data_IF_965721031130
#
_entry.id   IF_965721031130
#
_cell.length_a   1.000
_cell.length_b   1.000
_cell.length_c   1.000
_cell.angle_alpha   90.00
_cell.angle_beta   90.00
_cell.angle_gamma   90.00
#
_symmetry.space_group_name_H-M   'P 1'
#
loop_
_entity.id
_entity.type
_entity.pdbx_description
1 polymer ?
#
# COMPACT_ATOMS: atom_id res chain seq x y z
N UNK A 1 3.48 17.66 -9.55
CA UNK A 1 2.67 16.52 -8.65
C UNK A 1 4.08 15.78 -8.63
N UNK A 2 4.37 14.72 -7.53
CA UNK A 2 5.32 13.91 -7.79
C UNK A 2 5.24 12.72 -8.60
N UNK A 3 6.05 12.18 -9.34
CA UNK A 3 5.55 11.17 -10.45
C UNK A 3 6.17 9.66 -9.31
N UNK A 4 4.89 9.21 -9.19
CA UNK A 4 5.23 7.87 -8.81
C UNK A 4 5.28 6.25 -10.34
N UNK A 5 6.19 5.47 -9.61
CA UNK A 5 6.21 4.30 -10.80
C UNK A 5 5.64 2.95 -9.84
N UNK A 6 4.95 2.32 -9.90
CA UNK A 6 4.87 0.75 -9.66
C UNK A 6 6.04 0.42 -9.22
N UNK A 7 5.78 -0.18 -7.41
CA UNK A 7 6.53 -0.56 -6.50
C UNK A 7 6.50 -2.28 -6.74
N UNK A 8 6.89 -2.73 -7.46
CA UNK A 8 7.00 -4.32 -7.43
C UNK A 8 6.60 -5.17 -6.27
N UNK A 9 7.99 -4.88 -5.41
CA UNK A 9 7.93 -5.37 -4.25
C UNK A 9 6.57 -5.14 -3.16
N UNK A 10 6.21 -4.00 -3.37
CA UNK A 10 5.00 -3.57 -2.43
C UNK A 10 3.84 -4.66 -3.11
N UNK A 11 3.53 -4.87 -4.28
CA UNK A 11 2.67 -5.64 -5.34
C UNK A 11 2.91 -7.29 -4.56
N UNK A 12 4.23 -7.69 -4.61
CA UNK A 12 4.47 -8.97 -4.19
C UNK A 12 3.97 -9.15 -2.86
N UNK A 13 4.65 -8.19 -1.88
CA UNK A 13 3.97 -8.50 -0.56
C UNK A 13 2.64 -8.47 -0.41
N UNK A 14 2.00 -7.41 -1.00
CA UNK A 14 0.48 -7.39 -0.88
C UNK A 14 -0.18 -8.35 -1.07
N UNK A 15 0.43 -9.35 -2.03
CA UNK A 15 0.05 -10.52 -2.37
C UNK A 15 0.17 -11.83 -1.74
N UNK A 16 0.96 -11.64 -1.58
CA UNK A 16 1.70 -12.48 -0.10
C UNK A 16 0.82 -12.76 1.62
N UNK A 17 0.45 -11.29 1.39
CA UNK A 17 -0.54 -10.93 2.64
C UNK A 17 -1.33 -11.40 2.85
N UNK A 18 -2.25 -10.89 1.24
CA UNK A 18 -3.28 -11.70 0.93
C UNK A 18 -3.96 -13.12 1.22
N UNK A 19 -2.73 -13.98 0.09
CA UNK A 19 -2.26 -15.23 0.12
C UNK A 19 -2.52 -16.22 1.67
N UNK A 20 -2.36 -15.12 2.30
CA UNK A 20 -2.08 -15.81 4.00
C UNK A 20 -2.83 -15.28 4.65
N UNK A 21 -4.21 -14.63 3.99
CA UNK A 21 -5.42 -14.33 4.78
C UNK A 21 -5.20 -13.10 6.33
N UNK A 22 -3.64 -12.39 5.76
CA UNK A 22 -3.20 -11.12 6.67
C UNK A 22 -4.16 -9.92 6.27
N UNK A 23 -4.90 -10.04 6.26
CA UNK A 23 -6.01 -8.12 5.56
C UNK A 23 -7.29 -8.04 6.58
N UNK A 24 -7.65 -7.27 6.67
CA UNK A 24 -8.71 -6.77 7.69
C UNK A 24 -9.65 -6.05 6.26
N UNK A 25 -11.25 -6.42 6.15
CA UNK A 25 -12.12 -6.39 5.11
C UNK A 25 -12.96 -4.61 6.01
N UNK A 26 -12.94 -4.85 7.16
CA UNK A 26 -13.75 -3.47 7.74
C UNK A 26 -12.77 -2.57 8.82
N UNK A 27 -12.72 -1.94 8.01
CA UNK A 27 -12.00 -0.60 9.02
C UNK A 27 -11.92 0.86 8.70
N UNK A 28 -12.04 2.11 9.06
CA UNK A 28 -12.01 3.46 8.92
C UNK A 28 -10.23 3.31 8.53
N UNK A 29 -10.52 4.10 7.30
CA UNK A 29 -8.99 4.53 6.97
C UNK A 29 -8.40 5.69 7.13
N UNK A 30 -9.35 6.16 7.69
CA UNK A 30 -8.85 7.68 8.22
C UNK A 30 -8.37 7.54 9.51
N UNK A 31 -8.90 6.44 10.11
CA UNK A 31 -8.19 6.39 11.66
C UNK A 31 -7.32 5.16 12.12
N UNK A 32 -7.36 4.24 10.81
CA UNK A 32 -6.08 3.56 11.13
C UNK A 32 -5.03 3.49 9.69
N UNK A 33 -4.86 4.55 9.37
CA UNK A 33 -3.86 4.96 8.50
C UNK A 33 -2.61 4.80 9.39
N UNK A 34 -1.25 4.39 8.97
CA UNK A 34 -0.28 4.74 9.65
C UNK A 34 0.32 6.39 9.55
N UNK A 35 0.65 6.85 10.54
CA UNK A 35 1.02 8.25 10.71
C UNK A 35 2.70 8.28 11.18
N UNK A 36 3.32 9.57 11.01
CA UNK A 36 4.42 9.72 11.31
C UNK A 36 5.31 8.50 12.28
N UNK A 37 4.68 8.64 13.33
CA UNK A 37 4.92 7.91 15.01
C UNK A 37 5.25 5.98 14.16
N UNK A 38 3.85 5.95 13.80
CA UNK A 38 3.69 4.61 13.22
C UNK A 38 5.14 3.84 12.10
N UNK A 39 5.33 5.07 11.30
CA UNK A 39 6.63 4.76 10.53
C UNK A 39 7.45 4.77 11.04
N UNK A 40 8.01 5.59 11.88
CA UNK A 40 9.56 5.52 12.51
C UNK A 40 9.39 4.03 13.48
N UNK A 41 8.93 4.16 14.41
CA UNK A 41 8.58 2.87 15.47
C UNK A 41 8.57 1.10 14.14
N UNK A 42 8.18 1.44 12.75
CA UNK A 42 8.29 0.19 11.99
C UNK A 42 10.46 0.27 11.80
N UNK A 43 10.23 1.57 11.52
CA UNK A 43 11.51 1.66 10.98
C UNK A 43 13.02 1.35 11.97
N UNK A 44 12.79 1.12 13.30
CA UNK A 44 13.02 1.14 14.04
C UNK A 44 13.58 -0.30 14.47
N UNK A 45 12.73 -1.00 13.55
CA UNK A 45 13.28 -2.76 14.06
C UNK A 45 12.98 -3.25 12.04
N UNK A 46 12.65 -2.41 11.16
CA UNK A 46 12.58 -3.23 9.98
C UNK A 46 13.97 -1.96 8.96
N UNK A 47 13.89 -2.71 7.90
CA UNK A 47 15.12 -1.84 6.91
C UNK A 47 13.46 -1.27 6.11
N UNK A 48 14.72 0.18 4.97
CA UNK A 48 13.89 0.91 4.48
C UNK A 48 13.53 0.03 3.60
N UNK A 49 13.75 -1.37 3.13
CA UNK A 49 13.09 -2.29 1.79
C UNK A 49 11.91 -2.88 2.23
N UNK A 50 11.89 -3.20 3.83
CA UNK A 50 10.75 -3.65 4.33
C UNK A 50 9.47 -2.75 4.38
N UNK A 51 9.91 -1.00 4.23
CA UNK A 51 8.81 0.37 4.50
C UNK A 51 8.69 0.23 3.28
N UNK A 52 9.23 0.25 2.20
CA UNK A 52 8.94 0.65 0.95
C UNK A 52 8.52 -0.52 0.46
N UNK A 53 8.08 -1.86 1.04
CA UNK A 53 7.01 -2.90 0.24
C UNK A 53 5.38 -2.84 1.26
N UNK A 54 5.57 -1.83 1.90
CA UNK A 54 3.57 -0.90 1.70
C UNK A 54 3.32 -0.43 1.14
N UNK A 55 4.05 0.00 0.29
CA UNK A 55 3.74 1.76 -0.56
C UNK A 55 3.21 1.33 -2.03
N UNK A 56 2.56 1.10 -2.77
CA UNK A 56 2.81 0.74 -4.03
C UNK A 56 3.14 1.81 -5.27
N UNK A 57 3.51 3.09 -4.80
CA UNK A 57 4.15 4.38 -5.55
C UNK A 57 5.37 4.42 -5.31
N UNK A 58 6.74 4.36 -5.92
CA UNK A 58 8.16 4.75 -5.66
C UNK A 58 8.34 5.66 -7.05
N UNK A 59 9.26 6.96 -6.31
CA UNK A 59 9.54 7.85 -7.31
C UNK A 59 11.14 8.01 -6.96
N UNK A 60 12.11 8.14 -7.85
CA UNK A 60 13.35 8.10 -8.10
C UNK A 60 14.03 9.23 -7.66
N UNK A 61 12.97 10.11 -7.46
CA UNK A 61 13.71 11.64 -6.81
C UNK A 61 13.83 12.42 -5.97
N UNK A 62 13.70 11.25 -5.04
CA UNK A 62 13.92 12.06 -3.46
C UNK A 62 15.50 11.06 -2.93
N UNK A 63 15.76 11.64 -2.08
CA UNK A 63 17.24 10.94 -1.92
C UNK A 63 16.91 9.46 -1.18
N UNK A 64 17.51 8.59 -1.84
CA UNK A 64 17.32 7.34 -0.81
C UNK A 64 17.56 7.00 1.13
N UNK A 65 16.00 6.77 1.39
CA UNK A 65 16.09 7.06 3.00
C UNK A 65 15.10 8.19 3.61
N UNK A 66 13.95 8.76 2.43
CA UNK A 66 13.28 9.27 2.74
C UNK A 66 11.67 8.96 2.51
N UNK A 67 11.08 9.50 3.88
CA UNK A 67 9.52 8.97 3.67
C UNK A 67 8.79 9.70 2.39
N UNK A 68 8.86 10.55 1.82
CA UNK A 68 8.82 11.38 0.71
C UNK A 68 9.00 10.73 -0.47
N UNK A 69 9.96 9.86 -0.47
CA UNK A 69 9.83 8.75 -1.52
C UNK A 69 8.72 7.65 -1.74
N UNK A 70 7.88 7.29 -0.78
CA UNK A 70 6.53 6.58 -1.09
C UNK A 70 5.30 6.94 -0.98
N UNK A 71 4.28 6.60 -1.66
CA UNK A 71 3.09 6.75 -1.92
C UNK A 71 2.40 5.61 -1.98
N UNK A 72 0.80 5.76 -1.72
CA UNK A 72 -0.07 4.82 -1.56
C UNK A 72 0.48 3.83 -0.75
N UNK A 73 0.12 3.67 0.36
CA UNK A 73 0.43 2.76 1.65
C UNK A 73 -0.69 1.77 1.56
N UNK A 74 -0.50 0.66 1.58
CA UNK A 74 -1.31 -0.47 1.54
C UNK A 74 -2.48 -0.87 2.74
N UNK A 75 -1.71 -0.82 4.35
CA UNK A 75 -1.73 -1.43 5.11
C UNK A 75 -1.15 -0.47 6.68
N UNK A 76 -1.57 -1.28 7.38
CA UNK A 76 -0.97 -0.43 8.77
C UNK A 76 0.02 -1.22 9.40
N UNK A 77 1.03 -1.63 8.09
CA UNK A 77 2.34 -2.19 8.23
C UNK A 77 2.41 -3.05 9.51
N UNK A 78 0.96 -4.05 9.40
CA UNK A 78 0.78 -5.44 9.78
C UNK A 78 -0.09 -5.86 8.80
N UNK A 79 -0.90 -5.54 8.74
CA UNK A 79 -1.98 -6.12 7.58
C UNK A 79 -2.07 -5.61 6.21
N UNK A 80 -2.88 -6.22 5.59
CA UNK A 80 -3.82 -5.30 4.26
C UNK A 80 -4.74 -4.69 4.91
N UNK A 81 -5.31 -3.68 4.37
CA UNK A 81 -6.27 -2.81 4.46
C UNK A 81 -7.31 -2.73 3.37
N UNK A 82 -8.77 -3.57 3.14
CA UNK A 82 -9.26 -3.08 1.85
C UNK A 82 -9.94 -1.79 1.96
N UNK A 83 -9.55 -1.38 2.67
CA UNK A 83 -9.89 0.53 2.64
C UNK A 83 -8.88 1.13 2.36
N UNK A 84 -7.40 0.70 2.49
CA UNK A 84 -6.55 1.16 1.91
C UNK A 84 -6.02 1.10 -0.02
N UNK A 85 -6.44 -0.30 0.39
CA UNK A 85 -6.46 -0.85 -1.30
C UNK A 85 -7.74 0.48 -2.01
N UNK A 86 -8.36 0.90 -1.81
CA UNK A 86 -9.68 1.43 -2.52
C UNK A 86 -9.30 2.93 -2.52
N UNK A 87 -9.01 3.36 -1.23
CA UNK A 87 -7.86 4.60 -0.83
C UNK A 87 -6.62 4.89 -2.33
N UNK A 88 -6.15 3.57 -2.13
CA UNK A 88 -5.00 3.48 -3.27
C UNK A 88 -5.65 3.95 -4.59
N UNK A 89 -6.58 2.87 -5.14
CA UNK A 89 -7.26 3.10 -6.35
C UNK A 89 -7.77 4.64 -6.33
N UNK A 90 -8.36 5.56 -5.82
CA UNK A 90 -9.06 6.75 -5.56
C UNK A 90 -7.85 7.97 -5.89
N UNK A 91 -7.04 7.26 -5.18
CA UNK A 91 -5.66 8.44 -5.04
C UNK A 91 -4.97 8.77 -6.36
N UNK A 92 -4.56 7.19 -6.80
CA UNK A 92 -4.09 7.27 -7.94
C UNK A 92 -4.46 7.71 -9.26
N UNK A 93 -5.90 7.82 -8.99
CA UNK A 93 -6.34 7.75 -10.49
C UNK A 93 -7.11 9.15 -10.39
N UNK A 94 -6.86 10.33 -9.19
CA UNK A 94 -6.90 11.42 -8.73
C UNK A 94 -5.46 12.31 -9.55
N UNK A 95 -4.44 11.46 -8.97
CA UNK A 95 -3.24 11.82 -9.27
C UNK A 95 -2.66 11.88 -10.20
N UNK A 96 -3.39 10.99 -11.26
CA UNK A 96 -3.24 10.66 -12.77
C UNK A 96 -2.17 9.40 -12.62
N UNK A 97 -2.02 8.57 -11.67
CA UNK A 97 -0.73 7.18 -11.86
C UNK A 97 -1.71 6.14 -12.14
N UNK A 98 -1.89 6.21 -13.30
CA UNK A 98 -3.05 4.98 -14.09
C UNK A 98 -2.04 3.63 -13.94
N UNK A 99 -0.97 3.42 -13.70
CA UNK A 99 -0.05 1.67 -13.55
C UNK A 99 -0.25 1.60 -11.97
N UNK A 100 -0.47 2.66 -11.28
CA UNK A 100 -0.62 2.77 -9.71
C UNK A 100 -1.76 2.47 -9.28
N UNK A 101 -2.82 2.84 -10.17
CA UNK A 101 -4.31 2.70 -10.30
C UNK A 101 -4.79 1.28 -9.91
N UNK A 102 -4.14 0.88 -11.39
CA UNK A 102 -4.97 -0.94 -12.28
C UNK A 102 -3.84 -1.90 -11.12
N UNK A 103 -2.75 -1.80 -10.47
CA UNK A 103 -1.59 -2.41 -9.45
C UNK A 103 -2.98 -2.42 -8.47
N UNK A 104 -3.26 -1.38 -7.32
CA UNK A 104 -4.11 -0.98 -6.39
C UNK A 104 -5.45 -1.72 -6.74
N UNK A 105 -6.57 -1.67 -8.05
CA UNK A 105 -7.10 -2.43 -7.89
C UNK A 105 -7.28 -3.72 -8.59
N UNK A 106 -6.27 -4.59 -9.01
CA UNK A 106 -5.93 -5.67 -8.99
C UNK A 106 -5.99 -6.50 -8.08
N UNK A 107 -5.18 -6.03 -6.78
CA UNK A 107 -4.63 -6.67 -5.49
C UNK A 107 -6.07 -6.18 -4.67
N UNK A 108 -6.84 -5.10 -5.33
CA UNK A 108 -8.23 -5.32 -4.24
C UNK A 108 -9.39 -6.21 -4.95
N UNK A 109 -9.07 -6.52 -6.38
CA UNK A 109 -9.67 -7.90 -6.17
C UNK A 109 -9.09 -9.33 -5.88
N UNK A 110 -8.04 -9.38 -5.88
CA UNK A 110 -7.15 -10.54 -5.44
C UNK A 110 -7.77 -10.73 -4.18
N UNK A 111 -8.16 -9.69 -3.10
CA UNK A 111 -8.33 -9.57 -1.78
C UNK A 111 -9.76 -9.76 -1.85
N UNK A 112 -10.48 -9.48 -2.40
CA UNK A 112 -12.06 -9.75 -2.56
C UNK A 112 -12.38 -10.88 -2.61
N UNK A 113 -11.64 -11.78 -3.72
CA UNK A 113 -11.89 -13.39 -4.19
C UNK A 113 -11.57 -13.73 -2.82
N UNK A 114 -10.29 -13.96 -2.24
CA UNK A 114 -9.66 -14.79 -1.00
C UNK A 114 -10.79 -14.27 0.08
N UNK A 115 -11.37 -13.27 0.29
CA UNK A 115 -12.12 -13.40 1.31
C UNK A 115 -13.98 -13.70 0.91
N UNK A 116 -13.74 -14.03 -0.48
CA UNK A 116 -14.73 -14.87 -0.87
C UNK A 116 -16.36 -13.61 -0.83
N UNK A 117 -16.01 -12.54 -1.33
CA UNK A 117 -16.57 -10.89 -1.54
C UNK A 117 -17.48 -10.68 -2.92
N UNK A 118 -16.53 -12.01 -3.42
CA UNK A 118 -17.04 -11.63 -5.35
C UNK A 118 -18.31 -12.68 -5.26
N UNK A 119 -19.37 -11.80 -5.51
CA UNK A 119 -20.81 -12.13 -5.90
C UNK A 119 -20.86 -12.17 -7.40
#
# INVERSE_FOLDING_TARGET
MARYEVNAAAVDKTRSLIAAHQYVLDSDWGEVQPGAEDANTFLERHSWDDYAAWHLGLTERANDETKARYAFVVGDFRRVHRTALIACVYRAAEWRHKKVELAAHQLLQDLDEAAGLTG
#
